data_IF_199226387519
#
_entry.id   IF_199226387519
#
_cell.length_a   1.000
_cell.length_b   1.000
_cell.length_c   1.000
_cell.angle_alpha   90.00
_cell.angle_beta   90.00
_cell.angle_gamma   90.00
#
_symmetry.space_group_name_H-M   'P 1'
#
loop_
_entity.id
_entity.type
_entity.pdbx_description
1 polymer ?
#
# COMPACT_ATOMS: atom_id res chain seq x y z
N UNK A 1 -6.03 -33.80 -54.70
CA UNK A 1 -6.38 -33.24 -53.12
C UNK A 1 -7.57 -33.10 -52.53
N UNK A 2 -8.54 -33.62 -51.65
CA UNK A 2 -9.81 -33.94 -51.15
C UNK A 2 -10.27 -32.92 -50.25
N UNK A 3 -11.50 -32.22 -50.66
CA UNK A 3 -12.19 -31.34 -49.60
C UNK A 3 -12.14 -31.95 -48.20
N UNK A 4 -11.98 -33.04 -48.10
CA UNK A 4 -11.71 -33.51 -46.75
C UNK A 4 -10.68 -33.42 -46.01
N UNK A 5 -9.41 -33.66 -46.83
CA UNK A 5 -8.23 -32.94 -46.35
C UNK A 5 -8.37 -31.35 -45.76
N UNK A 6 -8.75 -30.64 -46.51
CA UNK A 6 -8.29 -29.39 -46.06
C UNK A 6 -8.89 -28.72 -45.06
N UNK A 7 -10.24 -29.50 -44.97
CA UNK A 7 -10.72 -29.15 -43.46
C UNK A 7 -10.64 -30.23 -41.87
N UNK A 8 -10.01 -30.98 -42.52
CA UNK A 8 -9.24 -31.52 -41.12
C UNK A 8 -8.07 -30.77 -40.76
N UNK A 9 -7.06 -30.04 -41.39
CA UNK A 9 -5.94 -29.34 -41.42
C UNK A 9 -6.39 -28.12 -41.20
N UNK A 10 -7.50 -27.29 -41.59
CA UNK A 10 -8.20 -26.55 -41.05
C UNK A 10 -8.71 -26.48 -39.06
N UNK A 11 -9.18 -27.74 -38.87
CA UNK A 11 -9.25 -27.80 -37.66
C UNK A 11 -8.71 -27.96 -36.69
N UNK A 12 -7.49 -29.18 -37.29
CA UNK A 12 -5.99 -28.80 -36.52
C UNK A 12 -5.39 -27.96 -36.57
N UNK A 13 -5.27 -26.73 -37.20
CA UNK A 13 -4.75 -25.16 -36.97
C UNK A 13 -5.60 -24.51 -36.09
N UNK A 14 -6.84 -24.64 -36.22
CA UNK A 14 -7.49 -23.64 -35.04
C UNK A 14 -7.48 -24.28 -33.63
N UNK A 15 -7.05 -25.58 -33.29
CA UNK A 15 -6.99 -26.30 -31.90
C UNK A 15 -6.05 -25.86 -31.70
N UNK A 16 -4.99 -26.00 -32.69
CA UNK A 16 -3.37 -25.64 -31.94
C UNK A 16 -3.52 -23.96 -31.49
N UNK A 17 -3.83 -22.99 -32.36
CA UNK A 17 -4.08 -21.70 -31.96
C UNK A 17 -4.64 -21.49 -30.48
N UNK A 18 -5.85 -22.09 -30.28
CA UNK A 18 -6.61 -21.64 -29.21
C UNK A 18 -5.65 -22.67 -27.87
N UNK A 19 -4.50 -23.74 -28.16
CA UNK A 19 -4.14 -24.14 -27.03
C UNK A 19 -2.86 -23.20 -26.90
N UNK A 20 -2.14 -22.64 -28.30
CA UNK A 20 -1.36 -21.69 -27.75
C UNK A 20 -1.72 -20.40 -26.68
N UNK A 21 -2.98 -20.15 -27.47
CA UNK A 21 -3.57 -19.10 -26.46
C UNK A 21 -4.32 -19.05 -25.10
N UNK A 22 -4.14 -20.29 -24.66
CA UNK A 22 -4.52 -21.09 -23.54
C UNK A 22 -3.11 -20.85 -22.48
N UNK A 23 -2.19 -21.29 -23.18
CA UNK A 23 -0.72 -21.49 -22.50
C UNK A 23 -0.38 -20.05 -22.37
N UNK A 24 -0.72 -18.76 -23.09
CA UNK A 24 -0.20 -17.79 -22.62
C UNK A 24 -0.83 -16.99 -21.59
N UNK A 25 -2.11 -17.38 -21.65
CA UNK A 25 -2.92 -16.87 -20.54
C UNK A 25 -2.18 -17.45 -19.16
N UNK A 26 -2.32 -19.09 -19.16
CA UNK A 26 -1.76 -19.29 -17.88
C UNK A 26 -0.43 -18.86 -17.40
N UNK A 27 0.35 -18.97 -17.95
CA UNK A 27 1.43 -17.77 -17.99
C UNK A 27 1.55 -16.32 -16.75
N UNK A 28 0.91 -15.92 -18.18
CA UNK A 28 0.44 -14.53 -17.62
C UNK A 28 0.07 -14.12 -16.52
N UNK A 29 -1.15 -15.48 -15.77
CA UNK A 29 -1.99 -15.21 -14.90
C UNK A 29 -0.71 -15.51 -13.47
N UNK A 30 0.45 -16.68 -13.68
CA UNK A 30 0.90 -16.80 -12.78
C UNK A 30 2.29 -15.85 -12.59
N UNK A 31 2.59 -15.41 -13.46
CA UNK A 31 3.83 -13.71 -13.80
C UNK A 31 2.82 -13.24 -12.83
N UNK A 32 1.79 -12.67 -13.33
CA UNK A 32 1.25 -11.58 -12.20
C UNK A 32 0.70 -11.74 -10.77
N UNK A 33 0.61 -13.13 -10.82
CA UNK A 33 0.48 -13.78 -8.77
C UNK A 33 1.98 -13.27 -8.53
N UNK A 34 2.77 -13.66 -9.45
CA UNK A 34 4.13 -14.14 -8.63
C UNK A 34 4.54 -12.52 -8.31
N UNK A 35 4.34 -10.97 -9.28
CA UNK A 35 4.65 -9.92 -8.79
C UNK A 35 3.70 -9.08 -7.93
N UNK A 36 2.29 -9.91 -7.80
CA UNK A 36 1.73 -9.38 -6.54
C UNK A 36 2.03 -9.51 -5.54
N UNK A 37 2.85 -10.99 -5.33
CA UNK A 37 3.71 -11.19 -4.18
C UNK A 37 5.16 -10.39 -3.76
N UNK A 38 6.14 -10.47 -4.94
CA UNK A 38 7.03 -9.85 -4.38
C UNK A 38 7.11 -8.42 -4.32
N UNK A 39 5.81 -7.40 -4.62
CA UNK A 39 5.54 -6.07 -4.51
C UNK A 39 5.28 -6.50 -3.12
N UNK A 40 4.40 -6.81 -2.59
CA UNK A 40 3.60 -7.08 -0.93
C UNK A 40 5.00 -7.66 0.05
N UNK A 41 6.25 -8.29 -0.75
CA UNK A 41 7.18 -8.51 -0.03
C UNK A 41 7.94 -7.77 0.35
N UNK A 42 8.58 -6.91 -0.41
CA UNK A 42 9.45 -5.60 -0.61
C UNK A 42 8.73 -4.80 -0.15
N UNK A 43 7.66 -4.35 -0.04
CA UNK A 43 6.94 -3.38 0.59
C UNK A 43 7.21 -3.56 2.51
N UNK A 44 7.06 -5.45 2.58
CA UNK A 44 7.09 -5.53 3.89
C UNK A 44 8.53 -5.53 4.52
N UNK A 45 9.63 -5.77 3.94
CA UNK A 45 10.79 -5.86 3.81
C UNK A 45 11.64 -4.29 4.36
N UNK A 46 10.72 -3.14 3.29
CA UNK A 46 11.00 -1.84 3.51
C UNK A 46 10.33 -1.31 5.04
N UNK A 47 9.09 -1.91 5.31
CA UNK A 47 8.68 -1.66 6.48
C UNK A 47 9.60 -2.25 7.69
N UNK A 48 10.07 -3.41 7.96
CA UNK A 48 10.87 -3.95 8.93
C UNK A 48 12.30 -3.56 8.75
N UNK A 49 12.95 -2.80 7.57
CA UNK A 49 14.03 -2.44 7.41
C UNK A 49 13.81 -0.98 8.39
N UNK A 50 12.87 0.20 8.06
CA UNK A 50 12.52 1.28 9.07
C UNK A 50 12.05 0.56 10.75
N UNK A 51 11.86 -0.43 10.59
CA UNK A 51 11.34 -1.00 12.09
C UNK A 51 12.68 -1.40 13.36
N UNK A 52 13.32 -1.79 12.31
CA UNK A 52 14.81 -1.73 13.01
C UNK A 52 15.71 -0.66 12.69
N UNK A 53 15.57 -0.04 12.63
CA UNK A 53 16.15 1.02 11.98
C UNK A 53 15.74 2.15 13.59
N UNK A 54 14.33 2.13 13.65
CA UNK A 54 13.99 2.69 14.36
C UNK A 54 13.97 2.11 15.88
N UNK A 55 14.14 1.01 15.99
CA UNK A 55 14.38 0.26 17.24
C UNK A 55 16.07 0.37 17.64
N UNK A 56 17.12 0.31 16.26
CA UNK A 56 18.41 0.98 16.65
C UNK A 56 18.32 2.08 17.33
N UNK A 57 17.93 3.49 16.74
CA UNK A 57 17.80 4.61 17.68
C UNK A 57 17.18 4.69 18.40
N UNK A 58 16.16 3.82 19.04
CA UNK A 58 15.92 4.08 20.26
C UNK A 58 16.66 3.57 21.29
N UNK A 59 17.51 2.74 20.87
CA UNK A 59 18.72 1.89 21.80
C UNK A 59 19.81 3.00 21.73
N UNK A 60 20.18 3.67 21.24
CA UNK A 60 21.28 4.61 20.69
C UNK A 60 21.00 6.16 21.31
N UNK A 61 19.53 6.24 21.92
CA UNK A 61 18.99 7.46 22.06
C UNK A 61 19.06 8.72 21.29
N UNK A 62 18.99 8.38 20.15
CA UNK A 62 18.79 9.15 18.97
C UNK A 62 17.64 9.17 18.85
N UNK A 63 16.72 10.09 19.40
CA UNK A 63 15.59 10.58 19.62
C UNK A 63 14.83 11.56 18.38
N UNK A 64 15.59 12.26 17.82
CA UNK A 64 15.43 12.47 16.62
C UNK A 64 14.72 11.74 15.19
N UNK A 65 16.13 10.97 15.14
CA UNK A 65 15.91 9.80 14.11
C UNK A 65 15.21 8.93 14.72
N UNK A 66 14.70 8.99 15.51
CA UNK A 66 13.77 7.79 15.86
C UNK A 66 11.94 8.41 16.03
N UNK A 67 11.85 9.50 16.56
CA UNK A 67 10.85 10.13 15.46
C UNK A 67 10.75 10.89 14.19
N UNK A 68 11.60 10.64 13.28
CA UNK A 68 11.67 10.71 11.48
C UNK A 68 11.00 9.75 11.07
N UNK A 69 11.72 8.36 11.84
CA UNK A 69 11.59 7.13 11.39
C UNK A 69 10.02 6.71 11.60
N UNK A 70 9.32 6.87 13.02
CA UNK A 70 8.24 6.68 13.59
C UNK A 70 7.48 7.35 12.50
N UNK A 71 7.70 8.77 12.38
CA UNK A 71 6.82 9.61 11.26
C UNK A 71 6.48 9.26 9.96
N UNK A 72 7.65 8.21 9.35
CA UNK A 72 7.66 7.81 8.49
C UNK A 72 6.22 6.52 8.01
N UNK A 73 6.67 5.74 9.12
CA UNK A 73 6.13 4.64 9.74
C UNK A 73 4.59 4.41 9.63
N UNK A 74 4.36 5.41 10.48
CA UNK A 74 2.95 6.11 10.55
C UNK A 74 2.08 6.55 9.11
N UNK A 75 2.87 6.75 8.41
CA UNK A 75 2.18 7.47 7.10
C UNK A 75 1.33 8.63 6.90
N UNK A 76 0.51 9.14 6.45
CA UNK A 76 0.16 10.17 5.96
C UNK A 76 -1.53 9.47 6.41
N UNK A 77 -1.75 9.03 8.31
CA UNK A 77 -2.88 9.20 9.08
C UNK A 77 -4.06 9.94 8.13
N UNK A 78 -4.33 10.33 7.89
CA UNK A 78 -5.98 10.92 7.66
C UNK A 78 -6.22 11.41 8.92
N UNK A 79 -6.13 12.94 9.60
CA UNK A 79 -6.54 13.32 10.62
C UNK A 79 -7.88 13.58 10.08
N UNK A 80 -8.85 13.09 10.98
CA UNK A 80 -10.20 14.12 10.28
C UNK A 80 -9.40 15.21 11.49
N UNK A 81 -9.38 16.74 10.66
CA UNK A 81 -9.66 17.56 11.13
C UNK A 81 -11.10 17.82 12.65
N UNK A 82 -10.48 17.24 13.20
CA UNK A 82 -11.04 17.75 14.58
C UNK A 82 -10.78 19.08 14.91
N UNK A 83 -12.45 19.69 14.49
CA UNK A 83 -11.93 20.76 14.68
C UNK A 83 -11.93 21.14 16.75
N UNK A 84 -10.80 22.07 17.44
CA UNK A 84 -11.38 22.18 18.67
C UNK A 84 -12.30 22.62 19.19
N UNK A 85 -13.10 21.58 20.10
CA UNK A 85 -14.68 22.21 20.95
C UNK A 85 -14.45 22.26 21.70
N UNK A 86 -15.04 23.54 22.42
CA UNK A 86 -15.16 24.31 23.56
C UNK A 86 -15.78 23.58 24.79
N UNK A 87 -15.78 24.10 25.99
CA UNK A 87 -16.26 23.08 27.24
C UNK A 87 -17.75 22.77 27.07
N UNK A 88 -18.89 23.24 25.92
CA UNK A 88 -20.37 23.50 25.57
C UNK A 88 -20.11 22.36 24.26
N UNK A 89 -19.06 22.15 23.85
CA UNK A 89 -18.97 20.94 22.83
C UNK A 89 -18.77 21.54 21.05
N UNK A 90 -18.74 23.14 21.21
CA UNK A 90 -19.06 24.25 20.09
C UNK A 90 -17.62 23.73 19.42
N UNK A 91 -17.65 23.80 18.20
CA UNK A 91 -16.63 23.99 17.35
C UNK A 91 -15.88 25.71 17.67
N UNK A 92 -14.76 25.82 17.91
CA UNK A 92 -14.14 27.14 18.22
C UNK A 92 -13.03 27.54 16.89
N UNK A 93 -14.11 28.36 16.30
CA UNK A 93 -12.97 28.70 14.74
C UNK A 93 -12.32 29.23 15.01
N UNK A 94 -12.09 30.08 16.29
CA UNK A 94 -11.80 31.50 16.64
C UNK A 94 -10.02 31.06 17.42
N UNK A 95 -8.93 32.13 16.82
CA UNK A 95 -7.22 31.20 17.03
C UNK A 95 -6.97 31.76 18.88
N UNK A 96 -7.56 33.07 19.28
CA UNK A 96 -7.29 32.74 20.20
C UNK A 96 -8.25 32.25 21.47
N UNK A 97 -9.39 32.15 20.88
CA UNK A 97 -10.37 30.68 22.22
C UNK A 97 -9.39 29.51 22.02
N UNK A 98 -8.72 29.08 20.51
CA UNK A 98 -7.75 27.97 20.70
C UNK A 98 -6.70 27.83 21.39
N UNK A 99 -5.95 28.85 21.57
CA UNK A 99 -4.86 29.36 22.58
C UNK A 99 -5.14 29.04 24.14
N UNK A 100 -6.01 30.14 24.54
CA UNK A 100 -7.04 30.05 25.69
C UNK A 100 -7.23 28.91 26.03
N UNK A 101 -7.77 27.85 25.28
CA UNK A 101 -8.07 26.53 24.83
C UNK A 101 -6.72 24.93 25.84
N UNK A 102 -6.15 25.50 24.66
CA UNK A 102 -4.89 24.66 24.66
C UNK A 102 -3.76 24.90 26.62
N UNK A 103 -4.15 26.54 26.66
CA UNK A 103 -4.10 27.20 28.25
C UNK A 103 -4.19 26.29 29.75
N UNK A 104 -5.90 26.41 29.20
CA UNK A 104 -7.03 25.74 30.48
C UNK A 104 -6.18 24.20 30.58
N UNK A 105 -6.18 23.31 29.57
CA UNK A 105 -6.09 21.55 29.27
C UNK A 105 -4.17 21.23 30.04
N UNK A 106 -3.37 22.37 29.94
CA UNK A 106 -2.20 22.24 30.74
C UNK A 106 -1.92 22.63 31.53
N UNK A 107 -2.91 23.20 32.29
CA UNK A 107 -2.87 23.97 33.57
C UNK A 107 -3.08 22.50 34.59
#
# INVERSE_FOLDING_TARGET
MSHIDIHSCAAINTSRTRAEKAKALAEYTEINKQVKRSIRNDKRKYVEDLATTAEKAAREGNMRQLYDTTKKLSGNRRKPERPVKDNAGKVVTDIEEQQNRWVEHFK
#
